data_IF_776157547350
#
_entry.id   IF_776157547350
#
_cell.length_a   1.000
_cell.length_b   1.000
_cell.length_c   1.000
_cell.angle_alpha   90.00
_cell.angle_beta   90.00
_cell.angle_gamma   90.00
#
_symmetry.space_group_name_H-M   'P 1'
#
loop_
_entity.id
_entity.type
_entity.pdbx_description
1 polymer ?
#
# COMPACT_ATOMS: atom_id res chain seq x y z
N UNK A 1 -13.04 43.79 -0.42
CA UNK A 1 -12.17 42.42 0.23
C UNK A 1 -11.22 42.21 -1.26
N UNK A 2 -10.62 41.22 -1.20
CA UNK A 2 -9.41 40.50 -2.22
C UNK A 2 -10.51 39.58 -3.07
N UNK A 3 -10.05 39.73 -4.26
CA UNK A 3 -11.02 38.65 -5.44
C UNK A 3 -9.95 38.43 -6.08
N UNK A 4 -10.54 37.35 -6.98
CA UNK A 4 -9.85 36.75 -8.28
C UNK A 4 -11.09 36.35 -9.44
N UNK A 5 -11.10 37.02 -9.98
CA UNK A 5 -11.63 36.80 -11.40
C UNK A 5 -11.52 35.95 -12.52
N UNK A 6 -12.34 35.20 -12.68
CA UNK A 6 -11.62 33.95 -13.84
C UNK A 6 -12.49 34.57 -15.32
N UNK A 7 -11.78 34.80 -16.37
CA UNK A 7 -11.73 34.99 -17.72
C UNK A 7 -12.27 34.44 -18.52
N UNK A 8 -12.19 33.05 -17.78
CA UNK A 8 -12.77 32.27 -18.48
C UNK A 8 -14.06 30.95 -18.41
N UNK A 9 -14.55 31.64 -17.03
CA UNK A 9 -15.86 31.00 -16.69
C UNK A 9 -16.84 32.27 -16.42
N UNK A 10 -16.02 33.76 -16.57
CA UNK A 10 -16.95 34.91 -16.11
C UNK A 10 -17.47 35.30 -14.20
N UNK A 11 -16.54 33.94 -13.91
CA UNK A 11 -16.86 33.85 -12.07
C UNK A 11 -16.12 34.62 -11.63
N UNK A 12 -16.64 35.74 -10.74
CA UNK A 12 -15.59 36.42 -9.34
C UNK A 12 -15.78 35.56 -7.84
N UNK A 13 -14.58 35.16 -7.81
CA UNK A 13 -14.23 34.31 -6.40
C UNK A 13 -14.13 35.97 -5.42
N UNK A 14 -14.75 35.99 -4.59
CA UNK A 14 -14.17 36.83 -3.58
C UNK A 14 -13.58 35.67 -2.48
N UNK A 15 -12.27 36.37 -1.84
CA UNK A 15 -11.26 35.22 -0.93
C UNK A 15 -11.49 36.35 0.53
N UNK A 16 -12.12 35.03 0.91
CA UNK A 16 -12.38 35.67 2.61
C UNK A 16 -11.73 35.57 3.51
N UNK A 17 -10.91 33.98 3.42
CA UNK A 17 -9.64 34.11 4.64
C UNK A 17 -8.51 32.87 3.91
N UNK A 18 -6.96 33.21 4.31
CA UNK A 18 -6.34 32.64 3.72
C UNK A 18 -6.40 31.62 5.02
N UNK A 19 -5.93 30.19 4.03
CA UNK A 19 -6.35 29.08 5.20
C UNK A 19 -5.41 28.30 4.66
N UNK A 20 -4.31 28.89 3.98
CA UNK A 20 -2.66 27.56 3.63
C UNK A 20 -2.44 28.30 3.21
N UNK A 21 -0.66 28.26 3.11
CA UNK A 21 0.47 28.82 2.79
C UNK A 21 1.44 27.97 2.64
N UNK A 22 2.23 28.05 1.59
CA UNK A 22 3.40 27.35 1.21
C UNK A 22 3.99 26.98 0.07
N UNK A 23 5.01 26.30 -0.25
CA UNK A 23 5.63 26.19 -1.78
C UNK A 23 5.14 26.26 -2.70
N UNK A 24 3.70 26.31 -2.67
CA UNK A 24 3.03 25.82 -4.02
C UNK A 24 2.18 26.92 -3.85
N UNK A 25 1.78 27.43 -3.45
CA UNK A 25 1.32 29.20 -3.63
C UNK A 25 0.18 29.05 -2.25
N UNK A 26 -0.81 30.36 -1.92
CA UNK A 26 -1.49 30.45 -1.05
C UNK A 26 -2.64 30.17 -1.81
N UNK A 27 -3.52 29.72 -0.77
CA UNK A 27 -4.72 28.81 -0.65
C UNK A 27 -6.05 29.52 0.63
N UNK A 28 -6.60 29.92 -0.46
CA UNK A 28 -8.12 30.93 0.10
C UNK A 28 -9.23 29.85 0.13
N UNK A 29 -10.06 30.07 1.46
CA UNK A 29 -11.33 30.01 1.22
C UNK A 29 -11.71 31.17 0.80
N UNK A 30 -13.17 30.91 -0.33
CA UNK A 30 -13.57 31.91 -1.06
C UNK A 30 -14.94 31.51 -1.49
N UNK A 31 -15.81 32.74 -1.34
CA UNK A 31 -17.25 32.56 -1.99
C UNK A 31 -17.33 32.76 -3.04
N UNK A 32 -18.57 32.76 -4.12
CA UNK A 32 -18.56 32.68 -5.50
C UNK A 32 -20.46 32.83 -5.48
N UNK A 33 -20.84 32.82 -6.51
CA UNK A 33 -22.27 32.65 -7.26
C UNK A 33 -22.21 30.94 -7.63
N UNK A 34 -23.35 30.66 -6.73
CA UNK A 34 -23.80 29.36 -7.01
C UNK A 34 -24.81 29.13 -8.80
N UNK A 35 -23.89 27.96 -9.64
CA UNK A 35 -23.86 27.82 -10.71
C UNK A 35 -23.53 26.84 -11.51
N UNK A 36 -23.96 26.20 -12.55
CA UNK A 36 -22.92 25.07 -13.38
C UNK A 36 -22.12 23.92 -12.43
N UNK A 37 -23.33 23.69 -11.42
CA UNK A 37 -22.33 23.10 -10.32
C UNK A 37 -21.45 22.34 -9.48
N UNK A 38 -20.64 24.63 -9.70
CA UNK A 38 -20.06 25.26 -8.04
C UNK A 38 -20.81 25.44 -7.02
N UNK A 39 -20.13 25.28 -5.76
CA UNK A 39 -20.89 25.23 -4.96
C UNK A 39 -20.93 26.77 -4.26
N UNK A 40 -21.57 27.54 -3.37
CA UNK A 40 -20.83 28.60 -2.90
C UNK A 40 -19.72 28.66 -2.16
N UNK A 41 -19.65 27.90 -1.58
CA UNK A 41 -17.86 28.07 -0.86
C UNK A 41 -16.97 27.23 -1.31
N UNK A 42 -15.93 27.80 -2.11
CA UNK A 42 -15.06 26.76 -2.60
C UNK A 42 -13.44 27.26 -2.06
N UNK A 43 -12.34 26.20 -2.51
CA UNK A 43 -10.95 27.34 -2.28
C UNK A 43 -10.53 27.79 -3.32
N UNK A 44 -9.58 28.65 -3.26
CA UNK A 44 -9.11 29.39 -4.35
C UNK A 44 -7.42 29.28 -4.10
N UNK A 45 -6.59 28.22 -4.67
CA UNK A 45 -5.14 27.94 -4.70
C UNK A 45 -4.54 28.99 -5.75
N UNK A 46 -4.03 29.86 -5.33
CA UNK A 46 -3.17 30.80 -6.31
C UNK A 46 -1.59 30.73 -6.07
N UNK A 47 -1.03 30.36 -7.54
CA UNK A 47 0.25 29.83 -7.47
C UNK A 47 0.93 31.15 -8.16
N UNK A 48 2.41 31.41 -8.32
CA UNK A 48 3.09 31.94 -9.16
C UNK A 48 3.62 31.17 -10.43
N UNK A 49 3.44 29.47 -9.94
CA UNK A 49 4.43 28.62 -10.82
C UNK A 49 3.11 27.54 -12.24
N UNK A 50 3.82 28.06 -13.23
CA UNK A 50 2.64 27.44 -14.25
C UNK A 50 2.78 26.22 -14.25
N UNK A 51 4.06 25.43 -14.11
CA UNK A 51 4.52 24.38 -14.46
C UNK A 51 3.48 22.98 -13.06
N UNK A 52 3.58 23.41 -12.05
CA UNK A 52 2.68 23.10 -10.98
C UNK A 52 1.47 23.00 -11.28
N UNK A 53 1.09 24.20 -11.78
CA UNK A 53 -0.90 24.97 -12.03
C UNK A 53 -0.93 24.10 -12.92
N UNK A 54 0.06 23.41 -14.27
CA UNK A 54 -0.76 22.94 -15.52
C UNK A 54 -1.16 21.69 -15.11
N UNK A 55 0.20 20.93 -14.18
CA UNK A 55 -0.39 19.58 -13.94
C UNK A 55 -1.14 19.40 -12.75
N UNK A 56 -1.82 20.14 -12.11
CA UNK A 56 -2.99 19.75 -11.44
C UNK A 56 -4.21 20.41 -11.66
N UNK A 57 -4.17 21.12 -12.74
CA UNK A 57 -5.08 21.39 -13.88
C UNK A 57 -5.69 19.90 -15.01
N UNK A 58 -4.61 19.84 -15.47
CA UNK A 58 -4.77 18.52 -16.11
C UNK A 58 -5.02 17.18 -15.78
N UNK A 59 -4.74 16.80 -14.47
CA UNK A 59 -4.95 15.32 -13.74
C UNK A 59 -6.38 15.75 -12.96
N UNK A 60 -6.57 17.03 -12.66
CA UNK A 60 -8.15 17.29 -12.40
C UNK A 60 -9.09 16.91 -13.13
N UNK A 61 -9.20 17.21 -14.47
CA UNK A 61 -9.32 17.08 -15.24
C UNK A 61 -9.79 15.64 -16.03
N UNK A 62 -8.72 15.11 -15.87
CA UNK A 62 -8.54 13.43 -15.94
C UNK A 62 -9.47 12.88 -15.15
N UNK A 63 -9.20 13.61 -13.92
CA UNK A 63 -9.89 12.32 -12.86
C UNK A 63 -11.47 13.44 -12.14
N UNK A 64 -11.76 13.98 -12.92
CA UNK A 64 -12.95 14.75 -13.01
C UNK A 64 -14.15 13.71 -12.64
N UNK A 65 -14.59 12.53 -12.84
CA UNK A 65 -15.82 11.88 -12.84
C UNK A 65 -15.55 10.85 -11.83
N UNK A 66 -14.34 11.05 -10.51
CA UNK A 66 -13.90 10.28 -9.83
C UNK A 66 -14.36 11.25 -8.62
N UNK A 67 -14.91 10.25 -7.71
CA UNK A 67 -15.84 11.18 -6.50
C UNK A 67 -14.64 11.38 -5.81
N UNK A 68 -13.68 10.69 -5.46
CA UNK A 68 -12.55 10.26 -4.28
C UNK A 68 -11.52 10.93 -4.82
N UNK A 69 -11.41 11.86 -6.12
CA UNK A 69 -9.99 13.05 -6.47
C UNK A 69 -11.07 14.23 -6.18
N UNK A 70 -9.74 15.10 -5.32
CA UNK A 70 -10.89 16.88 -4.99
C UNK A 70 -10.92 17.07 -6.41
N UNK A 71 -12.36 17.74 -6.15
CA UNK A 71 -12.74 18.27 -7.74
C UNK A 71 -12.42 19.90 -7.51
N UNK A 72 -11.85 19.88 -8.79
CA UNK A 72 -11.58 21.48 -9.42
C UNK A 72 -12.31 21.76 -10.03
N UNK A 73 -13.49 23.08 -9.81
CA UNK A 73 -14.01 23.67 -10.60
C UNK A 73 -13.54 24.83 -11.57
N UNK A 74 -12.56 25.28 -11.61
CA UNK A 74 -12.37 26.04 -12.53
C UNK A 74 -11.03 26.23 -12.12
N UNK A 75 -10.25 26.80 -13.08
CA UNK A 75 -8.80 26.71 -13.80
C UNK A 75 -8.54 28.39 -14.60
N UNK A 76 -7.73 28.88 -14.19
CA UNK A 76 -7.74 30.32 -14.28
C UNK A 76 -6.16 30.94 -14.45
N UNK A 77 -6.03 32.09 -15.19
CA UNK A 77 -5.05 33.17 -14.93
C UNK A 77 -5.68 34.69 -15.24
N UNK A 78 -5.11 35.08 -13.88
CA UNK A 78 -5.60 36.08 -13.51
C UNK A 78 -4.03 37.16 -13.55
N UNK A 79 -3.59 38.15 -14.79
CA UNK A 79 -2.80 39.17 -14.88
C UNK A 79 -2.72 40.24 -13.45
N UNK A 80 -1.74 40.64 -13.20
CA UNK A 80 -1.41 41.33 -11.79
C UNK A 80 -0.58 42.75 -12.46
N UNK A 81 -0.53 43.39 -11.49
CA UNK A 81 1.04 44.31 -11.78
C UNK A 81 2.58 44.21 -11.20
N UNK A 82 2.17 42.77 -10.47
CA UNK A 82 3.37 42.05 -10.07
C UNK A 82 3.68 40.26 -11.20
N UNK A 83 2.86 40.38 -12.39
CA UNK A 83 3.16 39.08 -13.09
C UNK A 83 1.71 38.66 -13.62
N UNK A 84 1.78 36.75 -13.42
CA UNK A 84 0.83 36.33 -13.67
C UNK A 84 0.07 35.48 -12.31
N UNK A 85 -0.72 35.53 -11.89
CA UNK A 85 -1.39 34.64 -10.97
C UNK A 85 -2.16 33.12 -11.66
N UNK A 86 -1.75 32.11 -11.22
CA UNK A 86 -2.41 31.24 -11.93
C UNK A 86 -3.00 30.18 -10.92
N UNK A 87 -4.16 30.36 -10.62
CA UNK A 87 -5.56 30.34 -10.21
C UNK A 87 -6.48 28.56 -10.17
N UNK A 88 -7.04 27.94 -9.28
CA UNK A 88 -7.62 26.66 -9.38
C UNK A 88 -9.02 27.24 -8.41
N UNK A 89 -9.89 26.78 -8.48
CA UNK A 89 -10.95 27.08 -8.24
C UNK A 89 -11.43 25.56 -7.68
N UNK A 90 -11.32 24.98 -6.65
CA UNK A 90 -11.82 23.74 -5.69
C UNK A 90 -12.49 23.79 -4.74
N UNK A 91 -12.91 22.00 -4.62
CA UNK A 91 -13.96 21.91 -3.45
C UNK A 91 -12.97 22.12 -1.98
N UNK A 92 -13.47 22.80 -1.36
CA UNK A 92 -13.47 22.65 -0.03
C UNK A 92 -13.77 21.51 1.40
N UNK A 93 -12.86 21.06 1.15
CA UNK A 93 -12.43 20.07 2.67
C UNK A 93 -12.58 21.00 4.04
N UNK A 94 -14.52 20.65 3.94
CA UNK A 94 -13.97 21.28 5.41
C UNK A 94 -12.91 21.31 6.97
N UNK A 95 -12.83 19.97 6.91
CA UNK A 95 -12.05 19.02 7.68
C UNK A 95 -10.83 19.54 7.40
N UNK A 96 -10.12 19.93 6.70
CA UNK A 96 -8.90 20.16 5.91
C UNK A 96 -8.18 19.12 5.15
N UNK A 97 -6.65 19.10 5.69
CA UNK A 97 -6.05 17.86 5.05
C UNK A 97 -6.14 16.74 6.46
N UNK A 98 -5.52 15.55 5.76
CA UNK A 98 -5.91 13.92 6.33
C UNK A 98 -5.36 13.98 7.87
N UNK A 99 -3.81 14.93 7.34
CA UNK A 99 -2.51 15.06 8.75
C UNK A 99 -3.68 16.24 9.85
N UNK A 100 -3.56 17.08 9.78
CA UNK A 100 -4.73 18.22 10.56
C UNK A 100 -6.09 17.13 10.94
N UNK A 101 -6.64 16.61 10.30
CA UNK A 101 -7.82 16.45 10.95
C UNK A 101 -7.34 15.39 11.92
N UNK A 102 -6.80 14.12 11.64
CA UNK A 102 -5.71 12.93 12.08
C UNK A 102 -5.67 13.61 13.86
N UNK A 103 -5.13 14.60 13.92
CA UNK A 103 -4.59 15.45 15.17
C UNK A 103 -5.50 15.98 15.79
N UNK A 104 -6.69 16.06 15.42
CA UNK A 104 -7.99 16.30 16.27
C UNK A 104 -8.98 15.24 16.64
N UNK A 105 -9.00 14.02 15.80
CA UNK A 105 -10.18 12.83 16.14
C UNK A 105 -8.91 11.94 16.62
N UNK A 106 -7.65 11.87 16.41
CA UNK A 106 -7.11 10.37 16.72
C UNK A 106 -7.54 9.29 15.76
N UNK A 107 -7.11 7.77 16.41
CA UNK A 107 -7.12 6.78 15.53
C UNK A 107 -8.40 6.59 15.29
N UNK A 108 -8.23 5.75 13.68
CA UNK A 108 -9.72 5.38 12.81
C UNK A 108 -9.35 3.86 13.54
N UNK A 109 -11.06 3.58 13.47
CA UNK A 109 -11.80 2.34 13.15
C UNK A 109 -11.09 1.87 12.08
N UNK A 110 -10.79 0.31 11.98
CA UNK A 110 -10.98 -0.70 10.75
C UNK A 110 -11.26 -0.41 9.81
N UNK A 111 -12.98 -0.39 10.04
CA UNK A 111 -13.84 0.06 9.20
C UNK A 111 -13.93 1.08 8.57
N UNK A 112 -13.77 2.35 9.15
CA UNK A 112 -13.50 2.96 8.47
C UNK A 112 -12.19 3.01 7.91
N UNK A 113 -10.79 2.79 8.33
CA UNK A 113 -9.91 2.57 7.09
C UNK A 113 -10.20 1.85 6.36
N UNK A 114 -10.58 0.54 6.19
CA UNK A 114 -11.28 -0.10 5.16
C UNK A 114 -11.71 0.40 4.08
N UNK A 115 -13.00 1.22 4.00
CA UNK A 115 -14.00 2.06 3.67
C UNK A 115 -13.16 2.79 2.64
N UNK A 116 -12.64 4.02 3.75
CA UNK A 116 -11.98 4.74 2.83
C UNK A 116 -10.83 4.55 1.84
N UNK A 117 -9.65 3.58 2.29
CA UNK A 117 -8.36 3.32 1.25
C UNK A 117 -9.45 2.42 0.14
N UNK A 118 -9.96 1.76 0.19
CA UNK A 118 -10.67 1.00 -0.86
C UNK A 118 -11.39 2.22 -1.87
N UNK A 119 -12.22 3.39 -1.43
CA UNK A 119 -12.72 4.16 -2.13
C UNK A 119 -11.25 5.11 -2.68
N UNK A 120 -10.34 5.37 -1.81
CA UNK A 120 -9.24 6.13 -2.55
C UNK A 120 -8.50 5.43 -3.61
N UNK A 121 -8.61 4.36 -3.82
CA UNK A 121 -7.97 3.59 -4.47
C UNK A 121 -9.16 2.96 -6.13
N UNK A 122 -9.93 3.65 -5.72
CA UNK A 122 -10.72 3.99 -7.03
C UNK A 122 -10.24 5.09 -7.97
N UNK A 123 -10.17 6.33 -7.14
CA UNK A 123 -9.28 7.39 -7.87
C UNK A 123 -7.68 6.90 -8.39
N UNK A 124 -7.13 6.28 -7.36
CA UNK A 124 -5.84 6.28 -7.93
C UNK A 124 -5.76 5.13 -8.87
N UNK A 125 -6.44 4.21 -8.97
CA UNK A 125 -6.94 2.86 -10.14
C UNK A 125 -7.44 3.93 -11.56
N UNK A 126 -7.70 5.19 -11.20
CA UNK A 126 -8.36 5.59 -12.69
C UNK A 126 -6.84 6.47 -13.21
N UNK A 127 -6.18 7.12 -12.18
CA UNK A 127 -4.74 7.44 -12.63
C UNK A 127 -3.82 6.15 -13.02
N UNK A 128 -3.90 5.73 -12.36
CA UNK A 128 -2.74 4.45 -12.87
C UNK A 128 -3.29 4.06 -14.08
N UNK A 129 -4.26 3.99 -14.43
CA UNK A 129 -5.24 3.32 -16.14
C UNK A 129 -4.85 3.75 -16.93
N UNK A 130 -5.21 5.79 -16.76
CA UNK A 130 -4.46 6.18 -17.15
C UNK A 130 -2.70 6.50 -17.52
N UNK A 131 -1.88 5.51 -17.52
CA UNK A 131 -0.57 5.59 -17.38
C UNK A 131 0.18 6.91 -16.42
N UNK A 132 -0.26 7.29 -15.38
CA UNK A 132 0.07 8.34 -14.72
C UNK A 132 0.16 7.65 -13.06
N UNK A 133 1.26 8.38 -12.41
CA UNK A 133 1.72 8.29 -11.01
C UNK A 133 1.64 9.16 -10.28
N UNK A 134 0.87 9.34 -9.05
CA UNK A 134 0.85 10.61 -7.68
C UNK A 134 1.72 10.96 -7.60
N UNK A 135 2.56 9.84 -6.54
CA UNK A 135 4.34 10.53 -6.21
C UNK A 135 4.44 11.39 -4.68
N UNK A 136 3.40 11.11 -4.29
CA UNK A 136 3.34 11.87 -3.33
C UNK A 136 1.87 12.18 -2.22
N UNK A 137 1.39 11.18 -2.02
CA UNK A 137 0.48 10.51 -1.47
C UNK A 137 1.09 10.76 0.28
N UNK A 138 0.18 11.35 0.70
CA UNK A 138 0.66 11.82 1.96
C UNK A 138 -0.47 12.65 2.98
N UNK A 139 -0.59 12.31 4.45
CA UNK A 139 -1.66 12.92 5.00
C UNK A 139 -1.72 14.31 4.73
N UNK A 140 -0.91 15.40 3.53
CA UNK A 140 -0.98 16.40 3.72
C UNK A 140 -2.02 16.39 2.25
N UNK A 141 -1.56 15.85 1.37
CA UNK A 141 -2.26 15.57 -0.14
C UNK A 141 -3.44 14.72 0.06
N UNK A 142 -4.09 14.17 1.30
CA UNK A 142 -5.49 13.38 0.81
C UNK A 142 -6.23 14.42 2.14
N UNK A 143 -7.26 14.87 1.30
CA UNK A 143 -8.27 15.57 1.83
C UNK A 143 -9.89 15.17 2.49
N UNK A 144 -9.75 15.79 3.52
CA UNK A 144 -11.27 15.28 4.63
C UNK A 144 -12.39 16.22 4.23
N UNK A 145 -13.23 15.53 3.42
CA UNK A 145 -14.59 16.43 2.77
C UNK A 145 -15.63 16.02 3.79
N UNK A 146 -17.00 16.76 3.27
CA UNK A 146 -18.47 16.49 3.42
C UNK A 146 -18.36 15.08 4.15
N UNK A 147 -18.59 14.71 5.12
CA UNK A 147 -19.08 13.52 5.96
C UNK A 147 -18.06 12.79 6.03
N UNK A 148 -16.62 13.14 6.24
CA UNK A 148 -15.34 12.76 6.70
C UNK A 148 -14.96 11.94 5.52
N UNK A 149 -15.33 12.18 4.22
CA UNK A 149 -14.87 11.28 3.21
C UNK A 149 -13.59 11.74 2.93
N UNK A 150 -12.71 11.20 2.66
CA UNK A 150 -11.30 11.06 2.06
C UNK A 150 -11.45 11.27 0.50
N UNK A 151 -10.55 11.98 0.02
CA UNK A 151 -10.14 12.44 -1.08
C UNK A 151 -8.74 12.72 -1.54
N UNK A 152 -8.43 11.73 -2.55
CA UNK A 152 -6.96 12.66 -3.49
C UNK A 152 -6.76 13.81 -3.77
N UNK A 153 -6.05 14.45 -3.45
CA UNK A 153 -5.91 15.95 -4.12
C UNK A 153 -3.83 15.86 -4.39
N UNK A 154 -3.53 17.74 -4.72
CA UNK A 154 -2.43 18.03 -5.08
C UNK A 154 -2.09 16.63 -6.50
N UNK A 155 -1.94 16.82 -7.64
CA UNK A 155 -1.25 16.36 -8.21
C UNK A 155 0.08 16.95 -9.30
N UNK A 156 0.67 18.13 -7.98
CA UNK A 156 1.43 18.85 -8.76
C UNK A 156 2.39 18.55 -9.19
N UNK A 157 3.02 17.29 -9.07
CA UNK A 157 4.13 16.68 -9.06
C UNK A 157 3.51 14.76 -9.74
N UNK A 158 2.25 14.59 -9.83
CA UNK A 158 1.95 13.65 -10.77
C UNK A 158 2.49 13.86 -12.14
N UNK A 159 2.65 12.47 -12.75
CA UNK A 159 3.43 12.52 -14.07
C UNK A 159 3.06 11.31 -14.66
N UNK A 160 3.14 11.23 -15.92
CA UNK A 160 2.93 10.20 -17.02
C UNK A 160 3.66 9.19 -17.30
N UNK A 161 3.97 7.97 -16.93
CA UNK A 161 4.68 6.91 -17.65
C UNK A 161 4.91 6.59 -18.96
N UNK A 162 6.15 7.45 -19.57
CA UNK A 162 6.26 6.55 -20.84
C UNK A 162 6.19 5.12 -20.93
N UNK A 163 6.56 4.16 -20.47
CA UNK A 163 7.06 2.69 -20.18
C UNK A 163 6.05 2.20 -19.23
N UNK A 164 6.11 0.69 -18.88
CA UNK A 164 6.55 -0.41 -17.44
C UNK A 164 7.13 0.21 -16.71
N UNK A 165 9.09 0.68 -17.56
CA UNK A 165 9.70 1.17 -16.37
C UNK A 165 9.40 1.88 -14.92
N UNK A 166 8.45 2.79 -15.40
CA UNK A 166 8.27 3.55 -14.53
C UNK A 166 8.88 5.41 -15.08
N UNK A 167 8.52 5.87 -14.22
CA UNK A 167 9.55 7.31 -13.87
C UNK A 167 10.46 7.64 -13.00
N UNK A 168 11.45 8.40 -13.78
CA UNK A 168 12.83 9.12 -12.61
C UNK A 168 11.84 9.48 -11.15
N UNK A 169 12.63 8.85 -10.28
CA UNK A 169 12.55 9.38 -9.04
C UNK A 169 13.01 10.42 -8.37
N UNK A 170 12.40 11.66 -9.04
CA UNK A 170 13.65 13.46 -8.49
C UNK A 170 12.53 14.14 -8.32
N UNK A 171 11.29 14.00 -7.39
CA UNK A 171 10.46 14.69 -6.83
C UNK A 171 9.25 13.38 -6.00
N UNK A 172 9.76 13.49 -4.75
CA UNK A 172 8.73 13.13 -3.81
C UNK A 172 9.24 13.49 -2.25
N UNK A 173 8.16 13.28 -1.51
CA UNK A 173 8.21 13.26 0.28
C UNK A 173 9.51 12.15 0.85
N UNK A 174 10.35 13.10 1.15
CA UNK A 174 11.59 11.94 1.64
C UNK A 174 10.79 11.44 3.12
N UNK A 175 9.92 11.81 3.72
CA UNK A 175 9.30 10.81 5.13
C UNK A 175 8.10 9.98 5.00
N UNK A 176 7.70 9.80 3.19
CA UNK A 176 6.61 9.17 2.59
C UNK A 176 6.96 8.20 1.76
N UNK A 177 8.41 7.76 0.77
CA UNK A 177 8.94 7.65 0.33
C UNK A 177 9.14 6.25 0.56
N UNK A 178 8.78 5.13 -0.27
CA UNK A 178 9.83 3.91 -0.17
C UNK A 178 11.80 3.72 0.36
N UNK A 179 11.80 3.53 1.38
CA UNK A 179 13.38 3.35 1.49
C UNK A 179 14.78 2.86 0.41
N UNK A 180 14.07 1.84 -0.31
CA UNK A 180 14.70 1.48 -1.34
C UNK A 180 15.12 2.97 -2.70
N UNK A 181 13.97 3.95 -2.97
CA UNK A 181 14.33 4.91 -3.54
C UNK A 181 15.07 5.85 -2.48
N UNK A 182 14.74 6.19 -1.65
CA UNK A 182 15.09 7.20 -0.59
C UNK A 182 16.51 7.02 -0.93
N UNK A 183 17.34 5.58 -0.57
CA UNK A 183 18.68 5.92 -0.57
C UNK A 183 19.31 5.42 -2.13
N UNK A 184 18.57 5.68 -2.94
CA UNK A 184 18.71 5.52 -4.66
C UNK A 184 19.22 4.21 -4.88
N UNK A 185 18.81 3.46 -4.75
CA UNK A 185 18.94 2.10 -4.47
C UNK A 185 17.85 1.61 -6.01
N UNK A 186 16.65 2.43 -5.87
CA UNK A 186 15.68 2.16 -7.02
C UNK A 186 15.74 3.87 -7.63
N UNK A 187 16.11 3.80 -9.00
CA UNK A 187 15.90 5.60 -9.14
C UNK A 187 14.61 5.24 -9.77
N UNK A 188 13.50 4.32 -10.78
CA UNK A 188 12.46 4.50 -10.95
C UNK A 188 11.09 4.18 -10.17
N UNK A 189 10.21 5.23 -9.94
CA UNK A 189 8.83 5.27 -9.29
C UNK A 189 7.91 4.25 -10.50
N UNK A 190 7.09 3.65 -10.27
CA UNK A 190 5.98 2.84 -10.45
C UNK A 190 4.83 3.02 -9.26
N UNK A 191 3.75 2.19 -9.49
CA UNK A 191 2.79 2.15 -9.25
C UNK A 191 2.40 1.70 -8.10
N UNK A 192 3.65 0.53 -7.61
CA UNK A 192 3.55 -0.19 -6.78
C UNK A 192 4.19 0.86 -5.53
N UNK A 193 4.76 1.78 -5.60
CA UNK A 193 5.52 2.66 -4.84
C UNK A 193 4.37 3.93 -4.27
N UNK A 194 3.36 4.02 -5.56
CA UNK A 194 1.95 4.90 -4.43
C UNK A 194 1.37 3.78 -4.00
N UNK A 195 1.54 2.24 -4.10
CA UNK A 195 0.97 1.55 -2.85
C UNK A 195 1.43 1.76 -1.40
N UNK A 196 2.79 1.47 -1.81
CA UNK A 196 3.27 1.71 -0.28
C UNK A 196 3.11 3.35 0.26
N UNK A 197 2.96 4.23 -0.27
CA UNK A 197 2.12 5.31 0.39
C UNK A 197 0.58 5.03 0.94
N UNK A 198 -0.21 4.51 0.40
CA UNK A 198 -1.58 4.04 0.95
C UNK A 198 -1.13 3.21 1.97
N UNK A 199 -0.14 1.96 1.90
CA UNK A 199 0.31 1.46 3.00
C UNK A 199 0.18 2.23 4.70
N UNK A 200 0.97 3.26 4.07
CA UNK A 200 1.38 4.28 5.23
C UNK A 200 0.39 5.04 5.96
N UNK A 201 -0.43 5.57 4.58
CA UNK A 201 -1.51 6.15 5.47
C UNK A 201 -2.31 5.66 6.21
N UNK A 202 -2.49 3.93 5.70
CA UNK A 202 -3.33 2.86 6.69
C UNK A 202 -3.15 3.05 8.08
N UNK A 203 -1.50 2.70 8.18
CA UNK A 203 -1.00 2.75 9.08
C UNK A 203 -0.73 4.02 9.77
N UNK A 204 -1.13 4.96 9.58
CA UNK A 204 -1.03 6.79 10.61
C UNK A 204 -2.43 6.41 10.53
N UNK A 205 -3.71 6.43 10.09
CA UNK A 205 -5.05 6.14 10.36
C UNK A 205 -5.34 5.39 11.72
N UNK A 206 -5.19 3.77 11.63
CA UNK A 206 -5.01 2.83 12.86
C UNK A 206 -4.21 3.26 13.97
N UNK A 207 -3.19 4.16 13.58
CA UNK A 207 -2.31 4.72 15.14
C UNK A 207 -2.61 5.53 15.22
N UNK A 208 -3.19 6.86 14.66
CA UNK A 208 -3.78 8.59 14.59
C UNK A 208 -2.19 9.24 15.27
N UNK A 209 -1.48 8.95 14.18
CA UNK A 209 0.05 9.42 14.74
C UNK A 209 0.05 9.61 13.01
N UNK A 210 0.64 10.25 12.43
CA UNK A 210 1.58 10.68 11.21
C UNK A 210 3.03 11.25 11.33
N UNK A 211 3.23 11.28 12.62
CA UNK A 211 4.79 11.45 12.97
C UNK A 211 5.84 10.50 12.91
N UNK A 212 4.98 9.37 13.97
CA UNK A 212 6.35 7.94 14.01
C UNK A 212 6.72 7.21 12.62
N UNK A 213 7.95 6.89 12.34
CA UNK A 213 7.46 5.89 11.56
C UNK A 213 7.29 4.67 11.34
N UNK A 214 6.86 4.21 10.37
CA UNK A 214 6.15 2.55 10.21
C UNK A 214 7.23 2.04 9.19
N UNK A 215 7.66 0.60 9.85
CA UNK A 215 8.23 -0.27 8.87
C UNK A 215 7.03 -1.06 9.09
N UNK A 216 7.70 -2.49 8.32
CA UNK A 216 6.70 -3.40 7.95
C UNK A 216 6.96 -4.47 8.87
N UNK A 217 8.02 -4.20 10.01
CA UNK A 217 7.73 -4.85 11.21
C UNK A 217 7.09 -4.66 12.42
N UNK A 218 6.75 -3.10 12.00
CA UNK A 218 6.15 -2.22 13.28
C UNK A 218 4.81 -3.00 13.17
N UNK A 219 4.12 -3.17 12.00
CA UNK A 219 2.68 -3.58 11.57
C UNK A 219 1.82 -4.41 12.51
N UNK A 220 2.71 -5.13 12.98
CA UNK A 220 2.03 -5.93 14.08
C UNK A 220 1.47 -5.20 15.42
N UNK A 221 2.02 -3.84 15.53
CA UNK A 221 1.65 -3.46 17.07
C UNK A 221 0.18 -1.99 16.56
N UNK A 222 -0.28 -2.48 15.37
CA UNK A 222 -1.64 -1.47 14.41
C UNK A 222 -2.83 -2.41 15.47
N UNK A 223 -3.87 -1.68 15.56
CA UNK A 223 -4.65 -1.85 16.75
C UNK A 223 -6.05 -2.07 15.65
N UNK A 224 -5.59 -3.28 14.83
CA UNK A 224 -6.48 -3.73 13.67
C UNK A 224 -6.46 -4.90 13.54
N UNK A 225 -7.46 -6.10 12.85
CA UNK A 225 -7.55 -7.71 12.66
C UNK A 225 -6.51 -7.87 11.93
N UNK A 226 -5.97 -9.43 12.09
CA UNK A 226 -5.35 -9.92 11.30
C UNK A 226 -5.10 -9.73 10.39
N UNK A 227 -6.56 -10.14 8.88
CA UNK A 227 -6.00 -9.79 7.70
C UNK A 227 -5.77 -8.33 7.33
N UNK A 228 -5.88 -7.14 8.14
CA UNK A 228 -5.56 -5.66 7.73
C UNK A 228 -3.74 -5.50 7.90
N UNK A 229 -3.76 -6.19 9.38
CA UNK A 229 -1.85 -5.98 9.50
C UNK A 229 -1.37 -6.69 7.91
N UNK A 230 -1.53 -8.02 7.74
CA UNK A 230 -1.25 -8.76 6.65
C UNK A 230 -1.09 -7.97 5.16
N UNK A 231 -2.35 -7.30 4.72
CA UNK A 231 -2.40 -6.02 3.56
C UNK A 231 -1.11 -4.93 3.93
N UNK A 232 -1.55 -4.59 4.49
CA UNK A 232 -0.27 -3.28 5.50
C UNK A 232 1.37 -3.84 5.22
N UNK A 233 1.08 -5.26 5.89
CA UNK A 233 2.60 -5.36 5.39
C UNK A 233 2.92 -5.89 4.19
N UNK A 234 2.12 -6.06 3.34
CA UNK A 234 2.67 -6.57 1.65
C UNK A 234 3.13 -4.76 1.16
N UNK A 235 2.30 -3.83 1.47
CA UNK A 235 2.36 -2.73 1.01
C UNK A 235 3.93 -2.01 1.64
N UNK A 236 3.81 -2.11 2.73
CA UNK A 236 5.42 -1.71 3.24
C UNK A 236 6.33 -2.52 3.29
N UNK A 237 6.31 -4.05 2.88
CA UNK A 237 7.24 -4.77 2.48
C UNK A 237 8.54 -4.66 1.73
N UNK A 238 9.29 -5.28 1.19
CA UNK A 238 9.95 -5.17 -0.04
C UNK A 238 9.67 -5.45 -1.14
N UNK A 239 9.86 -4.32 -2.17
CA UNK A 239 9.04 -3.64 -3.55
C UNK A 239 9.01 -4.54 -4.34
N UNK A 240 9.29 -5.79 -4.46
CA UNK A 240 8.92 -6.98 -5.49
C UNK A 240 7.84 -7.66 -4.83
N UNK A 241 7.54 -7.55 -3.43
CA UNK A 241 6.27 -8.51 -2.95
C UNK A 241 4.95 -7.24 -2.42
N UNK A 242 5.26 -6.06 -2.97
CA UNK A 242 4.33 -5.31 -2.77
C UNK A 242 2.71 -5.55 -4.17
N UNK A 243 1.59 -5.39 -3.57
CA UNK A 243 0.52 -5.40 -4.53
C UNK A 243 1.48 -4.34 -6.14
N UNK A 244 1.04 -4.70 -6.90
CA UNK A 244 1.38 -4.69 -8.47
C UNK A 244 0.33 -3.43 -9.02
N UNK A 245 -0.40 -3.16 -8.71
CA UNK A 245 -1.99 -2.02 -9.24
C UNK A 245 -2.80 -1.76 -8.13
N UNK A 246 -3.66 -0.79 -7.65
CA UNK A 246 -4.31 -0.62 -6.81
C UNK A 246 -5.82 -1.20 -6.97
N UNK A 247 -5.61 -2.10 -8.16
CA UNK A 247 -7.30 -3.34 -8.19
C UNK A 247 -7.06 -4.48 -7.12
N UNK A 248 -5.94 -4.84 -6.86
CA UNK A 248 -5.12 -5.82 -6.55
C UNK A 248 -5.27 -5.40 -5.11
N UNK A 249 -4.46 -4.16 -4.44
CA UNK A 249 -5.21 -3.67 -3.29
C UNK A 249 -5.90 -3.83 -2.10
N UNK A 250 -7.12 -3.03 -3.76
CA UNK A 250 -8.62 -2.77 -2.99
C UNK A 250 -9.48 -4.51 -3.10
N UNK A 251 -8.54 -5.50 -3.87
CA UNK A 251 -9.96 -6.84 -3.88
C UNK A 251 -8.76 -7.50 -2.34
N UNK A 252 -7.71 -7.19 -2.03
CA UNK A 252 -6.95 -7.42 -0.83
C UNK A 252 -7.77 -6.87 0.68
N UNK A 253 -8.19 -5.84 0.44
CA UNK A 253 -8.87 -5.29 1.41
C UNK A 253 -9.95 -5.34 1.80
N UNK A 254 -10.77 -6.13 0.77
CA UNK A 254 -12.35 -6.62 1.21
C UNK A 254 -12.21 -7.72 1.30
N UNK A 255 -11.57 -8.87 0.48
CA UNK A 255 -11.33 -10.36 0.88
C UNK A 255 -10.46 -11.20 1.34
N UNK A 256 -10.46 -11.69 2.54
CA UNK A 256 -9.36 -12.41 3.57
C UNK A 256 -8.97 -13.61 2.45
N UNK A 257 -7.35 -14.03 2.14
CA UNK A 257 -6.64 -14.63 1.74
C UNK A 257 -7.17 -16.14 2.15
N UNK A 258 -7.49 -17.15 1.32
CA UNK A 258 -7.50 -18.30 2.00
C UNK A 258 -6.62 -19.18 2.38
N UNK A 259 -6.55 -19.69 3.90
CA UNK A 259 -5.50 -20.49 4.10
C UNK A 259 -5.38 -21.49 3.32
N UNK A 260 -3.93 -21.59 2.98
CA UNK A 260 -3.04 -22.84 2.28
C UNK A 260 -3.69 -24.08 3.29
N UNK A 261 -4.24 -25.03 2.54
CA UNK A 261 -4.61 -25.96 3.06
C UNK A 261 -3.34 -27.40 3.18
N UNK A 262 -3.59 -28.48 4.43
CA UNK A 262 -2.44 -28.94 4.79
C UNK A 262 -2.41 -30.24 3.04
N UNK A 263 -1.39 -30.27 2.15
CA UNK A 263 -0.95 -30.82 1.32
C UNK A 263 -0.58 -32.36 1.69
N UNK A 264 -0.26 -32.94 0.48
CA UNK A 264 0.62 -34.07 0.56
C UNK A 264 1.86 -34.34 -0.18
N UNK A 265 2.92 -34.49 0.59
CA UNK A 265 4.31 -34.88 0.00
C UNK A 265 4.95 -36.12 -0.36
N UNK A 266 5.44 -37.12 -1.12
CA UNK A 266 5.50 -38.51 -1.41
C UNK A 266 7.23 -38.16 -0.49
N UNK A 267 8.16 -37.55 -0.98
CA UNK A 267 9.32 -37.41 -0.54
C UNK A 267 9.83 -35.92 -0.77
N UNK A 268 10.79 -35.91 -0.01
CA UNK A 268 11.32 -34.73 0.66
C UNK A 268 12.59 -34.38 -0.52
N UNK A 269 13.14 -35.46 -1.31
CA UNK A 269 14.35 -36.00 -2.07
C UNK A 269 14.44 -34.66 -3.75
N UNK A 270 15.01 -33.63 -3.68
CA UNK A 270 15.56 -33.03 -4.68
C UNK A 270 14.26 -31.35 -4.65
N UNK A 271 13.79 -31.73 -3.00
CA UNK A 271 12.70 -30.47 -3.04
C UNK A 271 13.02 -29.13 -1.90
N UNK A 272 12.50 -28.13 -3.10
CA UNK A 272 12.67 -26.96 -2.05
C UNK A 272 11.98 -26.49 -0.99
N UNK A 273 12.56 -26.51 0.59
CA UNK A 273 11.32 -26.48 1.15
C UNK A 273 12.24 -25.27 2.59
N UNK A 274 11.04 -24.61 2.81
CA UNK A 274 11.05 -23.61 4.23
C UNK A 274 10.34 -23.90 5.26
N UNK A 275 10.78 -24.06 6.69
CA UNK A 275 10.18 -23.99 7.49
C UNK A 275 9.27 -22.64 8.34
N UNK A 276 8.10 -22.70 9.07
CA UNK A 276 7.65 -21.98 9.84
C UNK A 276 6.86 -22.78 11.32
N UNK A 277 6.25 -21.44 12.02
CA UNK A 277 5.71 -21.58 13.17
C UNK A 277 6.60 -22.67 14.08
N UNK A 278 5.98 -22.98 15.23
CA UNK A 278 7.22 -23.52 16.44
C UNK A 278 7.09 -25.32 16.23
N UNK A 279 8.51 -25.67 15.58
CA UNK A 279 8.82 -26.84 15.72
C UNK A 279 8.60 -27.49 17.13
N UNK A 280 8.25 -28.49 17.65
CA UNK A 280 8.03 -29.92 18.24
C UNK A 280 10.07 -30.35 18.64
N UNK A 281 10.79 -29.93 17.60
CA UNK A 281 12.24 -30.56 17.61
C UNK A 281 12.64 -28.91 17.52
N UNK A 282 14.17 -28.61 17.61
CA UNK A 282 15.05 -27.99 17.54
C UNK A 282 15.09 -27.75 15.72
N UNK A 283 14.86 -25.99 15.12
CA UNK A 283 14.95 -26.17 13.92
C UNK A 283 16.08 -26.33 13.31
N UNK A 284 17.19 -26.41 14.24
CA UNK A 284 19.00 -27.23 13.26
C UNK A 284 18.39 -28.72 13.00
N UNK A 285 17.83 -29.59 13.70
CA UNK A 285 17.83 -30.96 13.50
C UNK A 285 17.01 -31.38 12.35
N UNK A 286 15.74 -30.38 12.27
CA UNK A 286 14.70 -30.60 11.40
C UNK A 286 15.49 -29.76 10.22
N UNK A 287 16.23 -28.99 10.13
CA UNK A 287 17.10 -28.69 8.77
C UNK A 287 18.53 -30.21 8.41
N UNK A 288 19.19 -30.04 9.38
CA UNK A 288 19.59 -31.32 9.44
C UNK A 288 19.45 -32.61 8.51
N UNK A 289 17.92 -33.09 9.07
CA UNK A 289 16.87 -34.09 8.96
C UNK A 289 16.74 -34.34 7.24
N UNK A 290 16.50 -32.78 6.65
CA UNK A 290 15.96 -32.40 5.64
C UNK A 290 17.00 -32.50 4.70
N UNK A 291 18.06 -32.05 4.78
CA UNK A 291 19.09 -32.02 4.10
C UNK A 291 19.74 -33.57 4.10
N UNK A 292 19.68 -34.26 4.99
CA UNK A 292 19.56 -35.63 4.92
C UNK A 292 19.34 -37.02 4.17
N UNK A 293 17.48 -36.57 3.88
CA UNK A 293 16.22 -36.71 3.24
C UNK A 293 16.66 -36.26 1.60
N UNK A 294 17.85 -35.34 1.54
CA UNK A 294 18.58 -34.82 -0.06
C UNK A 294 17.47 -33.66 -0.34
N UNK A 295 17.22 -32.95 0.73
CA UNK A 295 15.98 -31.58 0.55
C UNK A 295 17.33 -30.62 0.64
N UNK A 296 16.69 -30.02 -0.39
CA UNK A 296 17.11 -28.13 -0.37
C UNK A 296 16.37 -27.39 0.68
N UNK A 297 16.92 -26.85 2.12
CA UNK A 297 16.49 -25.82 2.48
C UNK A 297 16.86 -24.55 2.36
N UNK A 298 15.62 -23.93 2.47
CA UNK A 298 15.57 -22.44 2.21
C UNK A 298 15.28 -21.61 3.48
N UNK A 299 15.71 -20.41 3.31
CA UNK A 299 15.56 -19.69 4.94
C UNK A 299 14.14 -19.26 4.69
N UNK A 300 13.29 -18.65 3.70
CA UNK A 300 12.17 -18.22 3.34
C UNK A 300 11.74 -18.57 1.67
N UNK A 301 10.41 -18.44 1.95
CA UNK A 301 10.03 -19.04 0.68
C UNK A 301 10.30 -18.04 -0.72
N UNK A 302 9.89 -18.79 -1.61
CA UNK A 302 9.88 -18.10 -2.96
C UNK A 302 9.69 -18.77 -4.12
N UNK A 303 9.91 -18.31 -5.34
CA UNK A 303 9.39 -19.06 -6.48
C UNK A 303 9.79 -20.49 -6.59
N UNK A 304 11.02 -20.69 -6.80
CA UNK A 304 11.43 -22.32 -6.60
C UNK A 304 10.74 -23.17 -5.33
N UNK A 305 9.92 -22.32 -4.10
CA UNK A 305 9.95 -23.18 -2.66
C UNK A 305 9.01 -23.98 -3.46
N UNK A 306 9.03 -25.46 -3.39
CA UNK A 306 8.00 -26.76 -3.56
C UNK A 306 7.34 -26.76 -2.47
N UNK A 307 7.82 -27.05 -0.89
CA UNK A 307 7.05 -27.11 0.42
C UNK A 307 7.28 -26.52 1.27
N UNK A 308 6.94 -26.20 2.17
CA UNK A 308 6.37 -25.12 3.47
C UNK A 308 5.82 -26.36 5.02
N UNK A 309 7.47 -26.65 5.58
CA UNK A 309 6.72 -27.52 7.09
C UNK A 309 6.13 -26.24 8.02
N UNK A 310 4.69 -26.90 7.96
CA UNK A 310 4.46 -25.63 9.24
C UNK A 310 4.18 -26.60 10.58
N UNK A 311 5.03 -25.97 11.50
CA UNK A 311 5.06 -26.18 12.75
C UNK A 311 3.40 -25.80 13.60
N UNK A 312 3.41 -26.02 14.88
CA UNK A 312 2.21 -25.31 15.83
C UNK A 312 1.96 -23.89 15.58
N UNK A 313 0.95 -22.43 15.43
CA UNK A 313 1.07 -21.58 15.31
C UNK A 313 1.61 -20.72 16.51
N UNK A 314 2.20 -19.85 16.84
CA UNK A 314 2.15 -19.10 17.85
C UNK A 314 1.56 -17.63 18.10
N UNK A 315 0.79 -18.09 18.84
CA UNK A 315 -0.29 -16.98 19.64
C UNK A 315 0.00 -15.36 19.03
N UNK A 316 1.30 -14.81 19.30
CA UNK A 316 1.66 -13.80 19.16
C UNK A 316 2.10 -13.43 17.39
N UNK A 317 1.56 -14.66 16.73
CA UNK A 317 1.66 -14.20 15.27
C UNK A 317 0.53 -13.81 14.77
N UNK A 318 0.15 -12.24 15.04
CA UNK A 318 0.44 -11.18 13.83
C UNK A 318 2.40 -10.57 14.08
N UNK A 319 2.41 -11.03 12.76
CA UNK A 319 4.22 -10.17 12.89
C UNK A 319 5.52 -9.77 13.61
N UNK A 320 5.76 -11.10 14.34
CA UNK A 320 6.94 -11.26 14.44
C UNK A 320 7.42 -13.14 14.97
N UNK A 321 8.87 -12.94 14.66
CA UNK A 321 9.86 -12.45 14.35
C UNK A 321 10.39 -13.12 12.65
N UNK A 322 10.06 -14.23 12.28
CA UNK A 322 10.01 -15.29 11.48
C UNK A 322 8.38 -16.32 10.79
N UNK A 323 7.50 -15.94 11.60
CA UNK A 323 6.35 -16.86 11.78
C UNK A 323 5.63 -17.00 11.16
N UNK A 324 5.07 -15.75 10.30
CA UNK A 324 3.45 -14.91 9.26
C UNK A 324 4.19 -14.55 8.27
N UNK A 325 5.50 -14.22 8.00
CA UNK A 325 5.91 -13.61 6.23
C UNK A 325 5.81 -15.11 5.73
N UNK A 326 6.35 -16.26 6.18
CA UNK A 326 6.02 -17.18 5.36
C UNK A 326 5.05 -17.49 4.59
N UNK A 327 3.74 -17.28 5.43
CA UNK A 327 2.33 -18.01 5.16
C UNK A 327 1.94 -17.19 4.33
N UNK A 328 2.15 -15.41 4.77
CA UNK A 328 2.01 -14.23 3.75
C UNK A 328 2.71 -14.60 2.15
N UNK A 329 3.74 -15.16 1.87
CA UNK A 329 4.65 -15.50 1.11
C UNK A 329 4.07 -16.44 -0.09
N UNK A 330 3.94 -17.55 0.94
CA UNK A 330 2.92 -18.92 0.30
C UNK A 330 1.40 -18.32 -0.61
N UNK A 331 0.77 -17.41 0.72
CA UNK A 331 -0.12 -16.98 -0.31
C UNK A 331 0.26 -15.97 -1.60
N UNK A 332 0.58 -15.29 -1.32
CA UNK A 332 1.25 -14.81 -2.52
C UNK A 332 1.54 -15.32 -3.37
N UNK A 333 2.43 -16.65 -3.42
CA UNK A 333 2.92 -17.17 -4.68
C UNK A 333 1.71 -18.22 -5.03
N UNK A 334 0.79 -18.44 -4.74
CA UNK A 334 -0.16 -19.59 -4.88
C UNK A 334 -1.34 -18.59 -5.59
N UNK A 335 -1.43 -17.33 -5.28
CA UNK A 335 -2.44 -16.07 -6.34
C UNK A 335 -1.90 -16.05 -7.65
N UNK A 336 0.18 -15.99 -7.90
CA UNK A 336 0.37 -16.33 -8.83
C UNK A 336 0.66 -17.54 -9.92
N UNK A 337 0.17 -18.40 -9.26
CA UNK A 337 -0.43 -19.49 -9.95
C UNK A 337 1.22 -20.79 -9.50
N UNK A 338 2.16 -20.43 -8.58
CA UNK A 338 2.97 -21.04 -7.92
C UNK A 338 2.57 -21.58 -6.98
N UNK A 339 2.64 -23.30 -6.97
CA UNK A 339 1.92 -24.33 -5.61
C UNK A 339 3.38 -24.65 -4.94
N UNK A 340 2.83 -23.77 -3.65
CA UNK A 340 3.40 -24.50 -2.39
C UNK A 340 3.04 -25.68 -1.71
N UNK A 341 3.45 -26.62 -1.05
CA UNK A 341 2.41 -27.82 -0.98
C UNK A 341 2.96 -27.52 0.75
N UNK A 342 1.63 -26.81 1.39
CA UNK A 342 1.91 -26.74 3.36
C UNK A 342 1.96 -28.35 3.72
N UNK A 343 2.83 -29.33 4.51
CA UNK A 343 3.07 -29.91 5.29
C UNK A 343 2.96 -29.74 7.06
N UNK A 344 2.43 -30.41 7.76
CA UNK A 344 2.68 -30.29 9.00
C UNK A 344 4.48 -31.02 9.19
N UNK A 345 4.52 -30.85 10.32
CA UNK A 345 5.74 -31.24 11.26
C UNK A 345 5.62 -32.94 11.54
N UNK A 346 4.79 -33.54 11.70
CA UNK A 346 4.07 -35.20 11.20
C UNK A 346 4.96 -35.79 10.56
N UNK A 347 4.23 -35.49 9.18
CA UNK A 347 4.49 -35.31 7.77
C UNK A 347 5.72 -35.35 7.73
N UNK A 348 6.78 -34.11 7.94
CA UNK A 348 7.70 -33.77 7.84
C UNK A 348 9.09 -35.33 8.36
N UNK A 349 8.91 -35.23 9.46
CA UNK A 349 9.67 -36.41 10.32
C UNK A 349 9.54 -37.65 9.30
N UNK A 350 7.95 -38.10 9.10
CA UNK A 350 7.94 -39.75 8.70
C UNK A 350 8.56 -39.02 7.12
N UNK A 351 8.85 -38.49 6.25
CA UNK A 351 9.95 -38.10 5.28
C UNK A 351 10.65 -38.52 5.35
N UNK A 352 11.38 -37.42 6.26
CA UNK A 352 12.73 -37.12 6.41
C UNK A 352 13.65 -38.18 7.31
N UNK A 353 12.84 -39.20 8.25
CA UNK A 353 13.69 -40.32 8.69
C UNK A 353 13.35 -41.04 7.93
N UNK A 354 14.74 -41.91 8.18
CA UNK A 354 14.70 -43.15 7.01
C UNK A 354 13.90 -44.73 7.20
N UNK A 355 12.92 -45.03 6.36
CA UNK A 355 12.55 -45.94 6.09
C UNK A 355 12.83 -47.09 7.05
N UNK A 356 12.34 -47.51 8.14
CA UNK A 356 13.27 -48.79 9.20
C UNK A 356 13.04 -49.84 7.80
N UNK A 357 14.04 -50.37 7.29
CA UNK A 357 13.90 -51.48 6.26
C UNK A 357 13.96 -52.56 7.30
N UNK A 358 12.83 -53.43 6.92
CA UNK A 358 11.90 -54.60 7.50
C UNK A 358 13.57 -55.34 7.71
N UNK A 359 13.73 -55.68 9.06
CA UNK A 359 14.67 -56.73 9.67
C UNK A 359 14.65 -58.44 8.92
N UNK A 360 15.59 -58.54 8.22
CA UNK A 360 15.40 -59.94 7.27
C UNK A 360 15.11 -60.72 8.39
N UNK A 361 13.78 -61.76 7.90
CA UNK A 361 13.33 -62.56 8.72
C UNK A 361 14.82 -63.46 8.70
N UNK A 362 14.70 -64.17 10.12
CA UNK A 362 15.95 -64.86 10.46
C UNK A 362 15.41 -66.19 9.83
N UNK A 363 15.78 -67.09 8.91
CA UNK A 363 15.93 -68.70 8.71
C UNK A 363 15.78 -69.50 9.64
N UNK A 364 14.65 -69.83 10.07
CA UNK A 364 14.59 -71.10 10.67
C UNK A 364 14.48 -72.33 10.82
N UNK A 365 15.89 -72.24 11.75
CA UNK A 365 16.38 -73.87 12.05
C UNK A 365 15.60 -74.70 11.78
N UNK A 366 15.22 -75.51 10.75
CA UNK A 366 14.80 -77.11 11.03
C UNK A 366 15.78 -78.11 11.34
N UNK A 367 16.09 -78.24 12.71
CA UNK A 367 16.17 -79.54 13.21
C UNK A 367 15.45 -80.82 13.14
N UNK A 368 16.10 -81.83 11.98
CA UNK A 368 16.03 -83.32 11.70
C UNK A 368 16.10 -83.97 13.14
#
# INVERSE_FOLDING_TARGET
MATAYSTESGRTYTLDRLIGKGGFGEVYLATTSVGDGVPARVCVKISDRLSGWLREAYFAELLAREERALRVYDRFVEPTSGGMRYCLAMEYAEHGDLGAWLERVGAQSEKFVRRELDALLGALGALHGGHALHRDLTPFNVFVCEGEKLKLGDFGIATHQRSARGVTADSFNLFHVPNEIAWGRVRRWQQRDDIYQIGLLAAMLLRGDIVKPMRSKDVRGLPCSDHLKEVIHCCLGSRGKRYEAASELSAALRTRPKEPRLGRVRKLAGKHLSFTGFLEHPRADAIKAARKAGAIVQSKPGKSTDVLVRGRPNALQIAGKDGGSKLIEVRRLAALGIKVTVIDERQFWRLALPTRKTAPRRPVSRRV
#
